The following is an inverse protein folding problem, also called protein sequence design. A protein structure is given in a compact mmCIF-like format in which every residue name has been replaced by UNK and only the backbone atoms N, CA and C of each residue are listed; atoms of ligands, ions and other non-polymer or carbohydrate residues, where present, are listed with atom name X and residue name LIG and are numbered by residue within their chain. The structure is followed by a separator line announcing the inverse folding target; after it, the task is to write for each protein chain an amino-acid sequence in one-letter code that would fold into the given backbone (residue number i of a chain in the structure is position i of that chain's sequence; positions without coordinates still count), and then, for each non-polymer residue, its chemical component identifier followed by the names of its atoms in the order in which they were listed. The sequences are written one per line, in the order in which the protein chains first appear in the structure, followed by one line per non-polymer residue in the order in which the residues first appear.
data_IF_758724571968
#
_entry.id   IF_758724571968
#
_cell.length_a   1.000
_cell.length_b   1.000
_cell.length_c   1.000
_cell.angle_alpha   90.00
_cell.angle_beta   90.00
_cell.angle_gamma   90.00
#
_symmetry.space_group_name_H-M   'P 1'
#
loop_
_entity.id
_entity.type
_entity.pdbx_description
1 polymer ?
#
# COMPACT_ATOMS: atom_id res chain seq x y z
N UNK A 1 5.22 -40.85 13.04
CA UNK A 1 3.67 -40.12 12.54
C UNK A 1 4.21 -38.61 12.51
N UNK A 2 4.62 -38.46 11.75
CA UNK A 2 5.03 -36.75 10.98
C UNK A 2 5.91 -35.65 11.51
N UNK A 3 7.01 -35.83 11.99
CA UNK A 3 7.96 -34.94 12.43
C UNK A 3 7.78 -34.27 10.95
N UNK A 4 6.81 -32.72 10.45
CA UNK A 4 6.69 -31.81 10.09
C UNK A 4 6.58 -30.38 10.83
N UNK A 5 7.13 -30.66 12.12
CA UNK A 5 7.24 -29.08 12.32
C UNK A 5 7.79 -28.09 11.25
N UNK A 6 7.11 -27.42 10.27
CA UNK A 6 7.91 -26.55 9.54
C UNK A 6 7.92 -25.46 10.37
N UNK A 7 9.69 -25.58 10.85
CA UNK A 7 10.17 -24.29 11.77
C UNK A 7 9.89 -22.85 10.55
N UNK A 8 8.97 -22.46 10.92
CA UNK A 8 8.04 -20.96 10.73
C UNK A 8 9.32 -19.73 10.98
N UNK A 9 10.07 -19.69 9.88
CA UNK A 9 10.89 -18.51 9.82
C UNK A 9 9.87 -17.41 10.53
N UNK A 10 10.13 -16.75 11.08
CA UNK A 10 9.53 -15.36 10.82
C UNK A 10 9.81 -14.45 9.74
N UNK A 11 9.35 -14.20 8.69
CA UNK A 11 9.06 -12.68 7.92
C UNK A 11 9.88 -11.74 8.67
N UNK A 12 10.97 -11.12 7.54
CA UNK A 12 11.68 -10.28 7.96
C UNK A 12 10.86 -8.88 8.26
N UNK A 13 10.44 -8.99 6.73
CA UNK A 13 8.91 -8.07 6.83
C UNK A 13 7.44 -8.09 6.18
N UNK A 14 6.74 -7.27 6.74
CA UNK A 14 5.07 -8.10 6.59
C UNK A 14 4.26 -6.99 6.06
N UNK A 15 4.15 -6.82 4.85
CA UNK A 15 3.34 -5.33 4.47
C UNK A 15 1.71 -5.90 4.04
N UNK A 16 1.18 -5.27 4.71
CA UNK A 16 -0.50 -5.39 4.92
C UNK A 16 -1.35 -4.36 3.54
N UNK A 17 -1.22 -4.87 2.73
CA UNK A 17 -1.62 -4.29 1.02
C UNK A 17 -3.04 -4.06 0.93
N UNK A 18 -4.12 -4.78 1.77
CA UNK A 18 -5.12 -4.79 1.33
C UNK A 18 -6.34 -5.78 2.59
N UNK A 19 -7.44 -6.03 2.41
CA UNK A 19 -8.31 -6.60 3.72
C UNK A 19 -7.68 -7.71 3.53
N UNK A 20 -7.24 -8.87 4.42
CA UNK A 20 -6.54 -10.10 4.34
C UNK A 20 -5.46 -10.08 3.32
N UNK A 21 -4.92 -8.90 2.53
CA UNK A 21 -4.00 -9.60 1.89
C UNK A 21 -2.39 -8.38 2.45
N UNK A 22 -1.49 -9.97 2.35
CA UNK A 22 0.05 -9.40 3.19
C UNK A 22 1.01 -10.21 2.19
N UNK A 23 2.09 -9.15 2.21
CA UNK A 23 3.60 -9.66 1.27
C UNK A 23 4.17 -9.87 2.46
N UNK A 24 4.90 -11.32 2.29
CA UNK A 24 6.13 -11.32 3.68
C UNK A 24 7.13 -11.60 2.90
N UNK A 25 8.31 -10.90 3.39
CA UNK A 25 9.84 -11.01 2.39
C UNK A 25 10.27 -11.96 3.86
N UNK A 26 10.57 -13.16 3.36
CA UNK A 26 11.79 -14.24 3.54
C UNK A 26 13.27 -14.07 3.29
N UNK A 27 14.14 -14.72 3.59
CA UNK A 27 15.48 -14.33 3.33
C UNK A 27 15.90 -14.93 2.37
N UNK A 28 14.91 -16.05 1.47
CA UNK A 28 14.75 -16.66 0.28
C UNK A 28 13.62 -16.23 -0.47
N UNK A 29 12.88 -16.17 0.08
CA UNK A 29 11.59 -16.22 -0.66
C UNK A 29 10.67 -15.10 -0.18
N UNK A 30 9.75 -14.42 -1.13
CA UNK A 30 8.75 -13.46 -1.23
C UNK A 30 7.56 -14.30 -1.05
N UNK A 31 6.33 -14.11 -0.64
CA UNK A 31 5.02 -14.74 -0.36
C UNK A 31 4.10 -13.78 -0.15
N UNK A 32 3.18 -13.93 -1.02
CA UNK A 32 1.88 -13.03 -1.01
C UNK A 32 0.51 -14.20 -0.75
N UNK A 33 0.00 -13.55 0.51
CA UNK A 33 -1.19 -14.35 1.00
C UNK A 33 -2.21 -13.30 0.45
N UNK A 34 -3.39 -14.17 -0.01
CA UNK A 34 -5.11 -13.65 0.05
C UNK A 34 -5.75 -14.19 0.39
N UNK A 35 -6.86 -13.88 1.51
CA UNK A 35 -7.58 -14.41 2.37
C UNK A 35 -8.87 -14.51 1.60
N UNK A 36 -9.11 -13.83 0.40
CA UNK A 36 -10.12 -13.90 -0.51
C UNK A 36 -10.38 -14.71 -1.21
N UNK A 37 -8.79 -15.27 -1.69
CA UNK A 37 -8.13 -16.09 -2.96
C UNK A 37 -7.95 -17.41 -2.29
N UNK A 38 -7.95 -17.83 -1.34
CA UNK A 38 -6.95 -18.70 -0.70
C UNK A 38 -5.37 -19.09 -1.32
N UNK A 39 -5.08 -17.65 -2.14
CA UNK A 39 -3.97 -17.99 -3.33
C UNK A 39 -2.63 -17.92 -2.02
N UNK A 40 -1.93 -18.37 -1.75
CA UNK A 40 -0.09 -18.47 -1.69
C UNK A 40 0.20 -18.47 -2.92
N UNK A 41 1.00 -17.76 -2.84
CA UNK A 41 2.01 -17.34 -4.28
C UNK A 41 3.69 -16.88 -3.52
N UNK A 42 4.21 -18.29 -3.84
CA UNK A 42 5.33 -17.93 -3.23
C UNK A 42 6.85 -17.80 -4.42
N UNK A 43 7.62 -16.90 -4.44
CA UNK A 43 8.54 -16.41 -5.57
C UNK A 43 9.57 -16.56 -4.75
N UNK A 44 10.57 -16.95 -5.29
CA UNK A 44 12.03 -16.77 -4.79
C UNK A 44 12.87 -15.66 -5.13
N UNK A 45 13.21 -14.95 -4.01
CA UNK A 45 14.25 -14.04 -4.24
C UNK A 45 14.88 -14.49 -5.11
N UNK A 46 15.86 -15.39 -5.53
CA UNK A 46 17.26 -15.78 -6.72
C UNK A 46 16.48 -15.17 -7.88
N UNK A 47 15.12 -16.02 -8.33
CA UNK A 47 14.34 -15.99 -9.72
C UNK A 47 13.75 -14.53 -9.83
N UNK A 48 14.22 -13.92 -8.95
CA UNK A 48 13.44 -12.29 -8.99
C UNK A 48 14.20 -11.56 -9.61
N UNK A 49 14.10 -10.95 -11.16
CA UNK A 49 14.86 -9.84 -12.09
C UNK A 49 14.78 -8.36 -11.92
N UNK A 50 13.37 -7.80 -11.74
CA UNK A 50 12.40 -6.77 -11.65
C UNK A 50 11.60 -6.91 -10.98
N UNK A 51 11.38 -5.76 -9.92
CA UNK A 51 10.02 -5.39 -9.70
C UNK A 51 9.39 -4.00 -10.69
N UNK A 52 8.25 -3.79 -11.28
CA UNK A 52 7.82 -3.03 -11.52
C UNK A 52 6.78 -2.82 -10.83
N UNK A 53 6.47 -1.35 -10.25
CA UNK A 53 5.57 -0.76 -9.49
C UNK A 53 4.63 0.01 -10.69
N UNK A 54 3.44 -0.18 -10.86
CA UNK A 54 2.54 0.38 -11.56
C UNK A 54 0.83 0.81 -11.49
N UNK A 55 0.34 2.36 -11.55
CA UNK A 55 -0.54 2.66 -10.95
C UNK A 55 -1.87 1.62 -11.33
N UNK A 56 -2.41 1.23 -10.76
CA UNK A 56 -3.81 0.65 -11.01
C UNK A 56 -4.84 0.75 -11.87
N UNK A 57 -5.46 0.60 -12.91
CA UNK A 57 -6.82 1.27 -13.40
C UNK A 57 -8.15 0.11 -12.66
N UNK A 58 -8.65 1.42 -12.93
CA UNK A 58 -9.32 2.74 -13.20
C UNK A 58 -9.21 3.44 -11.66
N UNK A 59 -8.20 3.25 -10.38
CA UNK A 59 -8.14 4.15 -9.61
C UNK A 59 -6.18 4.06 -9.35
N UNK A 60 -5.69 4.96 -9.62
CA UNK A 60 -4.66 5.25 -9.53
C UNK A 60 -3.64 5.38 -8.42
N UNK A 61 -4.49 5.44 -7.23
CA UNK A 61 -4.27 5.41 -5.81
C UNK A 61 -4.03 4.07 -5.25
N UNK A 62 -4.51 2.68 -5.96
CA UNK A 62 -4.11 1.60 -6.12
C UNK A 62 -3.14 1.44 -6.65
N UNK A 63 -1.84 0.88 -6.28
CA UNK A 63 -0.66 0.20 -6.75
C UNK A 63 -0.98 -1.04 -7.05
N UNK A 64 -0.67 -1.36 -8.46
CA UNK A 64 0.16 -2.68 -8.60
C UNK A 64 1.41 -3.39 -8.39
N UNK A 65 2.13 -3.77 -7.80
CA UNK A 65 3.12 -4.32 -7.82
C UNK A 65 3.55 -6.18 -8.65
N UNK A 66 4.14 -6.05 -9.70
CA UNK A 66 4.63 -6.88 -10.91
C UNK A 66 6.04 -7.20 -10.35
N UNK A 67 6.68 -8.80 -10.23
CA UNK A 67 7.69 -9.09 -10.79
C UNK A 67 7.78 -9.93 -12.11
N UNK A 68 9.14 -9.60 -12.33
CA UNK A 68 9.45 -9.85 -13.45
C UNK A 68 10.58 -11.25 -13.12
N UNK A 69 10.36 -12.51 -13.47
CA UNK A 69 11.33 -13.39 -13.48
C UNK A 69 12.55 -13.76 -14.28
N UNK A 70 13.34 -14.68 -14.16
CA UNK A 70 14.56 -14.82 -14.50
C UNK A 70 13.89 -15.61 -15.85
N UNK A 71 12.89 -16.38 -15.92
CA UNK A 71 12.19 -17.43 -17.36
C UNK A 71 11.40 -16.21 -18.02
N UNK A 72 11.69 -15.10 -17.98
CA UNK A 72 10.84 -14.06 -18.31
C UNK A 72 9.11 -13.84 -18.77
N UNK A 73 8.92 -14.74 -17.62
CA UNK A 73 7.26 -14.38 -17.00
C UNK A 73 7.25 -13.68 -16.23
N UNK A 74 6.29 -12.75 -16.26
CA UNK A 74 5.48 -11.67 -15.03
C UNK A 74 4.42 -12.07 -14.42
N UNK A 75 4.54 -11.99 -12.88
CA UNK A 75 3.58 -12.44 -12.10
C UNK A 75 3.49 -11.10 -11.24
N UNK A 76 1.81 -11.08 -10.93
CA UNK A 76 1.30 -10.07 -10.34
C UNK A 76 1.80 -10.12 -9.20
N UNK A 77 2.86 -9.83 -8.06
CA UNK A 77 2.48 -9.89 -6.66
C UNK A 77 1.52 -9.15 -5.83
N UNK A 78 1.09 -8.03 -6.35
CA UNK A 78 0.03 -7.19 -5.23
C UNK A 78 -1.09 -6.61 -5.99
N UNK A 79 -2.39 -6.87 -6.37
CA UNK A 79 -2.75 -5.74 -7.04
C UNK A 79 -3.77 -4.67 -6.02
N UNK A 80 -3.83 -3.66 -6.19
CA UNK A 80 -4.47 -2.32 -5.14
C UNK A 80 -3.92 -2.35 -3.73
N UNK A 81 -2.19 -2.53 -3.98
CA UNK A 81 -1.40 -1.99 -2.79
C UNK A 81 -2.19 -0.46 -2.22
N UNK A 82 -3.11 -0.64 -1.14
CA UNK A 82 -3.05 0.33 -0.23
C UNK A 82 -1.93 1.22 0.90
N UNK A 83 -1.26 -0.07 1.42
CA UNK A 83 -0.07 0.85 2.19
C UNK A 83 0.93 0.99 1.32
N UNK A 84 1.37 1.64 0.88
CA UNK A 84 2.65 2.01 0.15
C UNK A 84 3.55 2.35 1.46
N UNK A 85 3.27 2.89 2.54
CA UNK A 85 4.31 2.80 3.99
C UNK A 85 5.31 1.92 3.90
N UNK A 86 4.86 0.25 4.06
CA UNK A 86 4.97 -0.24 4.72
C UNK A 86 5.73 -1.11 3.64
N UNK A 87 5.63 -1.06 2.68
CA UNK A 87 6.25 -1.38 0.99
C UNK A 87 7.41 -0.91 0.99
N UNK A 88 7.22 0.74 1.08
CA UNK A 88 8.66 1.82 1.45
C UNK A 88 9.72 1.25 2.05
N UNK A 89 9.29 0.69 3.32
CA UNK A 89 9.53 0.18 4.12
C UNK A 89 10.66 -0.77 4.10
N UNK A 90 10.30 -1.70 3.54
CA UNK A 90 10.38 -2.67 2.82
C UNK A 90 11.22 -2.76 1.67
N UNK A 91 11.26 -2.10 0.40
CA UNK A 91 12.36 -1.82 -0.67
C UNK A 91 13.95 -2.19 -0.19
N UNK A 92 14.01 -1.50 1.06
CA UNK A 92 15.98 -1.54 1.43
C UNK A 92 16.28 -2.74 1.84
N UNK A 93 15.09 -3.61 2.22
CA UNK A 93 15.51 -4.84 2.71
C UNK A 93 15.30 -6.10 2.32
N UNK A 94 14.74 -5.64 0.88
CA UNK A 94 14.54 -6.32 -0.52
C UNK A 94 15.49 -5.89 -1.69
N UNK A 95 16.35 -5.09 -1.30
CA UNK A 95 17.92 -4.56 -2.26
C UNK A 95 18.55 -5.07 -1.75
N UNK A 96 19.26 -5.25 -0.14
CA UNK A 96 19.85 -6.08 0.39
C UNK A 96 20.15 -7.66 0.57
N UNK A 97 18.83 -7.99 0.44
CA UNK A 97 18.70 -9.53 0.08
C UNK A 97 18.86 -9.80 -1.32
N UNK A 98 18.52 -8.64 -2.60
CA UNK A 98 18.65 -9.69 -3.83
C UNK A 98 19.43 -8.03 -4.54
N UNK A 99 20.64 -7.54 -4.40
CA UNK A 99 21.46 -6.77 -5.14
C UNK A 99 21.26 -6.56 -6.33
N UNK A 100 20.90 -7.31 -7.06
CA UNK A 100 21.14 -7.56 -8.70
C UNK A 100 19.35 -7.49 -9.05
N UNK A 101 18.57 -6.83 -8.46
CA UNK A 101 17.21 -6.23 -8.44
C UNK A 101 16.85 -5.26 -9.38
N UNK A 102 16.19 -4.98 -10.63
CA UNK A 102 15.95 -3.96 -10.98
C UNK A 102 15.20 -3.35 -10.69
N UNK A 103 14.97 -1.85 -10.31
CA UNK A 103 13.67 -1.56 -9.98
C UNK A 103 13.32 -0.55 -10.88
N UNK A 104 11.89 -0.93 -11.33
CA UNK A 104 11.28 -0.42 -12.36
C UNK A 104 9.60 0.51 -12.06
N UNK A 105 9.93 2.09 -11.83
CA UNK A 105 10.91 2.50 -11.91
C UNK A 105 11.83 2.99 -11.03
N UNK A 106 12.84 3.09 -11.15
CA UNK A 106 14.29 3.17 -10.13
C UNK A 106 14.08 4.11 -9.26
N UNK A 107 13.29 5.31 -9.24
CA UNK A 107 13.18 5.69 -8.17
C UNK A 107 11.54 5.58 -7.66
N UNK A 108 11.29 4.44 -7.36
CA UNK A 108 9.82 3.85 -7.12
C UNK A 108 9.54 4.22 -5.43
N UNK A 109 10.70 4.43 -4.34
CA UNK A 109 11.03 5.11 -3.29
C UNK A 109 10.28 6.46 -3.18
N UNK A 110 10.70 6.86 -3.82
CA UNK A 110 10.26 8.21 -4.21
C UNK A 110 8.91 8.40 -4.64
N UNK A 111 8.16 7.52 -6.17
CA UNK A 111 7.16 7.48 -6.14
C UNK A 111 6.18 7.12 -4.68
N UNK A 112 6.39 6.12 -4.36
CA UNK A 112 5.74 5.75 -3.23
C UNK A 112 5.41 6.84 -2.03
N UNK A 113 6.34 7.19 -1.99
CA UNK A 113 6.30 8.67 -1.05
C UNK A 113 5.69 9.71 -1.68
N UNK A 114 5.55 10.22 -2.40
CA UNK A 114 4.64 11.00 -3.10
C UNK A 114 3.24 10.79 -3.31
N UNK A 115 3.02 8.86 -3.52
CA UNK A 115 1.52 8.51 -3.38
C UNK A 115 0.81 8.69 -1.60
N UNK A 116 2.11 8.71 -1.33
CA UNK A 116 1.31 9.22 0.59
C UNK A 116 1.00 10.35 0.94
N UNK A 117 2.18 11.58 0.34
CA UNK A 117 1.93 12.60 0.37
C UNK A 117 0.50 13.19 -0.70
N UNK A 118 0.38 12.59 -1.73
CA UNK A 118 -1.15 13.04 -1.81
C UNK A 118 -1.89 12.85 -1.26
N UNK A 119 -2.33 11.24 -1.20
CA UNK A 119 -3.53 10.84 -0.12
C UNK A 119 -3.29 11.58 1.33
N UNK A 120 -2.39 12.19 1.91
CA UNK A 120 -2.76 12.99 3.01
C UNK A 120 -3.32 14.30 3.06
N UNK A 121 -2.46 14.53 1.68
CA UNK A 121 -2.91 16.47 1.60
C UNK A 121 -4.62 15.63 0.78
N UNK A 122 -4.88 15.23 0.07
CA UNK A 122 -6.02 14.77 -0.20
C UNK A 122 -7.27 14.76 1.08
N UNK A 123 -6.75 14.11 1.84
CA UNK A 123 -7.65 13.80 2.96
C UNK A 123 -7.80 14.79 3.92
N UNK A 124 -6.65 16.00 4.04
CA UNK A 124 -6.89 16.46 4.80
C UNK A 124 -7.58 18.05 4.54
N UNK A 125 -7.45 17.94 2.83
CA UNK A 125 -8.62 18.70 2.14
C UNK A 125 -9.81 18.87 2.63
N UNK A 126 -10.32 17.33 2.22
CA UNK A 126 -11.60 16.90 2.97
C UNK A 126 -11.94 16.98 3.92
N UNK A 127 -11.20 17.36 5.00
CA UNK A 127 -11.68 16.87 6.26
C UNK A 127 -11.89 18.48 6.72
N UNK A 128 -11.13 19.29 6.35
CA UNK A 128 -11.25 20.49 6.33
C UNK A 128 -12.23 21.49 5.48
N UNK A 129 -12.92 20.99 4.54
CA UNK A 129 -13.97 20.94 3.51
C UNK A 129 -14.98 21.43 4.40
N UNK A 130 -15.47 19.91 5.22
CA UNK A 130 -16.59 19.38 6.19
C UNK A 130 -16.65 20.56 7.06
N UNK A 131 -15.51 20.37 8.05
CA UNK A 131 -15.55 21.31 8.92
C UNK A 131 -15.36 22.94 8.62
N UNK A 132 -15.16 23.22 7.61
CA UNK A 132 -15.73 24.38 7.27
C UNK A 132 -17.39 24.35 7.11
N UNK A 133 -17.79 23.71 6.49
CA UNK A 133 -19.45 23.88 6.09
C UNK A 133 -19.90 23.74 7.69
N UNK A 134 -19.56 22.63 7.91
CA UNK A 134 -20.31 22.62 9.57
C UNK A 134 -20.07 24.17 10.52
N UNK A 135 -18.90 24.72 10.38
CA UNK A 135 -18.62 26.18 10.52
C UNK A 135 -19.59 27.29 10.26
N UNK A 136 -19.56 27.73 8.80
CA UNK A 136 -20.45 27.97 8.52
C UNK A 136 -22.20 27.69 8.63
N UNK A 137 -22.30 26.49 8.52
CA UNK A 137 -24.20 26.58 9.20
C UNK A 137 -24.03 26.75 10.15
N UNK A 138 -23.52 26.54 11.34
CA UNK A 138 -23.13 27.37 12.86
C UNK A 138 -23.12 28.61 13.10
N UNK A 139 -22.32 29.16 12.23
CA UNK A 139 -22.62 30.81 11.78
C UNK A 139 -24.06 30.98 11.61
N UNK A 140 -24.57 30.66 10.61
CA UNK A 140 -25.86 30.86 9.86
C UNK A 140 -27.08 30.78 11.13
N UNK A 141 -26.99 29.69 11.87
CA UNK A 141 -27.82 29.72 12.93
C UNK A 141 -27.61 30.70 14.03
N UNK A 142 -26.15 30.78 14.64
CA UNK A 142 -26.14 31.65 15.48
C UNK A 142 -26.79 33.25 14.59
N UNK A 143 -26.26 33.79 13.42
CA UNK A 143 -27.17 34.78 13.03
C UNK A 143 -28.63 34.95 13.12
N UNK A 144 -29.20 33.60 12.54
CA UNK A 144 -30.76 33.78 12.84
C UNK A 144 -31.42 34.00 13.93
N UNK A 145 -30.55 33.44 14.84
CA UNK A 145 -31.14 33.51 16.45
C UNK A 145 -30.67 34.66 16.86
N UNK A 146 -29.90 35.13 16.65
CA UNK A 146 -29.48 36.38 16.81
C UNK A 146 -30.59 37.60 16.15
N UNK A 147 -31.00 37.66 15.15
CA UNK A 147 -31.88 38.20 14.59
C UNK A 147 -33.29 38.37 15.07
N UNK A 148 -33.54 36.88 15.36
CA UNK A 148 -34.52 36.41 15.70
C UNK A 148 -35.32 37.10 17.68
N UNK A 149 -33.94 36.97 18.17
CA UNK A 149 -33.52 37.42 19.59
C UNK A 149 -33.63 39.09 19.42
N UNK A 150 -33.46 40.03 18.38
CA UNK A 150 -33.70 40.96 18.44
C UNK A 150 -34.85 41.86 17.77
N UNK A 151 -35.62 41.12 17.08
CA UNK A 151 -36.49 41.34 16.39
C UNK A 151 -38.16 40.84 17.70
N UNK A 152 -38.13 40.05 18.76
CA UNK A 152 -38.66 39.46 19.73
C UNK A 152 -39.50 40.51 20.96
#
# INVERSE_FOLDING_TARGET
MSENENKRKLPISVVRFGMGKEIQLYYDELVVTGIEEDQELRVQLEALRRLTLMPGEPTPSKLVLMADMDDDSTVILAEGMTNARDFREMLPKLTELCPDLELDPPDMAEQLRQALNNKRAWNITCYVACIMVCVLVYLLYLAVTFIGSLHH
#
